data_IF_638543216880
#
_entry.id   IF_638543216880
#
_cell.length_a   1.000
_cell.length_b   1.000
_cell.length_c   1.000
_cell.angle_alpha   90.00
_cell.angle_beta   90.00
_cell.angle_gamma   90.00
#
_symmetry.space_group_name_H-M   'P 1'
#
loop_
_entity.id
_entity.type
_entity.pdbx_description
1 polymer ?
#
# COMPACT_ATOMS: atom_id res chain seq x y z
N UNK A 1 -3.32 -15.77 12.54
CA UNK A 1 -1.94 -16.36 12.22
C UNK A 1 -0.73 -15.38 12.11
N UNK A 2 0.49 -15.60 12.84
CA UNK A 2 0.94 -14.51 12.14
C UNK A 2 2.20 -14.57 10.75
N UNK A 3 2.81 -13.83 10.55
CA UNK A 3 3.53 -14.29 9.04
C UNK A 3 3.17 -15.06 8.73
N UNK A 4 1.66 -15.66 7.47
CA UNK A 4 0.94 -16.01 6.75
C UNK A 4 -0.03 -14.96 5.19
N UNK A 5 0.14 -15.55 4.32
CA UNK A 5 -0.25 -14.94 3.54
C UNK A 5 -1.61 -16.36 3.62
N UNK A 6 -2.71 -15.55 3.83
CA UNK A 6 -4.47 -16.39 3.36
C UNK A 6 -4.77 -15.21 2.56
N UNK A 7 -5.52 -15.99 1.75
CA UNK A 7 -6.41 -15.98 0.81
C UNK A 7 -8.03 -16.04 0.70
N UNK A 8 -9.16 -14.91 0.61
CA UNK A 8 -10.10 -15.20 1.00
C UNK A 8 -11.09 -14.89 -0.38
N UNK A 9 -11.62 -16.42 -0.89
CA UNK A 9 -12.03 -16.55 -2.34
C UNK A 9 -13.41 -16.00 -1.97
N UNK A 10 -14.52 -14.85 -2.26
CA UNK A 10 -16.06 -14.75 -2.70
C UNK A 10 -15.88 -14.88 -3.62
N UNK A 11 -17.21 -15.88 -4.31
CA UNK A 11 -17.72 -16.01 -5.55
C UNK A 11 -18.89 -14.72 -6.15
N UNK A 12 -19.62 -13.90 -5.19
CA UNK A 12 -20.43 -13.41 -5.19
C UNK A 12 -19.78 -12.07 -4.94
N UNK A 13 -20.03 -10.82 -5.42
CA UNK A 13 -19.39 -9.49 -5.30
C UNK A 13 -20.12 -8.86 -3.43
N UNK A 14 -21.13 -9.66 -2.70
CA UNK A 14 -21.49 -9.11 -1.50
C UNK A 14 -20.74 -9.90 -0.50
N UNK A 15 -20.03 -9.22 -0.04
CA UNK A 15 -19.10 -9.65 1.16
C UNK A 15 -17.30 -9.19 0.95
N UNK A 16 -17.16 -9.00 0.04
CA UNK A 16 -15.64 -8.26 -0.11
C UNK A 16 -14.74 -7.23 0.14
N UNK A 17 -15.67 -6.34 -0.02
CA UNK A 17 -15.66 -5.25 -0.13
C UNK A 17 -16.25 -4.99 1.74
N UNK A 18 -16.77 -5.44 2.41
CA UNK A 18 -17.32 -5.49 3.61
C UNK A 18 -16.27 -6.37 4.59
N UNK A 19 -15.55 -7.38 4.44
CA UNK A 19 -14.57 -8.00 4.71
C UNK A 19 -13.09 -6.71 5.06
N UNK A 20 -12.82 -6.28 3.78
CA UNK A 20 -12.46 -5.10 3.46
C UNK A 20 -12.66 -3.84 4.98
N UNK A 21 -13.71 -3.96 4.32
CA UNK A 21 -14.51 -2.42 5.32
C UNK A 21 -14.27 -2.36 6.71
N UNK A 22 -14.44 -3.97 6.85
CA UNK A 22 -14.14 -4.41 8.78
C UNK A 22 -13.05 -4.62 9.13
N UNK A 23 -12.21 -5.09 8.70
CA UNK A 23 -10.69 -5.07 8.77
C UNK A 23 -10.29 -3.66 8.88
N UNK A 24 -10.66 -2.77 8.00
CA UNK A 24 -10.15 -1.21 8.17
C UNK A 24 -10.96 -0.13 9.05
N UNK A 25 -11.92 -0.90 10.02
CA UNK A 25 -12.94 -0.59 10.71
C UNK A 25 -13.38 0.55 10.02
N UNK A 26 -13.69 0.39 9.09
CA UNK A 26 -15.03 1.02 8.59
C UNK A 26 -16.29 1.12 9.15
N UNK A 27 -16.65 0.11 9.56
CA UNK A 27 -17.58 -0.45 9.94
C UNK A 27 -17.44 -1.43 11.11
N UNK A 28 -18.01 -1.46 12.27
CA UNK A 28 -18.26 -2.48 13.16
C UNK A 28 -19.22 -3.52 13.10
N UNK A 29 -18.59 -4.84 13.16
CA UNK A 29 -19.46 -6.00 13.26
C UNK A 29 -20.89 -5.46 13.84
N UNK A 30 -21.91 -6.30 13.32
CA UNK A 30 -23.57 -6.10 13.75
C UNK A 30 -23.41 -6.92 14.79
N UNK A 31 -22.65 -8.56 15.22
CA UNK A 31 -22.67 -9.22 15.81
C UNK A 31 -21.10 -9.69 16.23
N UNK A 32 -20.71 -10.66 17.31
CA UNK A 32 -19.34 -10.83 17.71
C UNK A 32 -18.27 -9.90 17.19
N UNK A 33 -17.20 -10.11 17.51
CA UNK A 33 -16.15 -9.56 17.76
C UNK A 33 -14.93 -9.94 16.64
N UNK A 34 -14.05 -8.95 16.41
CA UNK A 34 -13.17 -9.04 15.62
C UNK A 34 -11.70 -8.74 16.73
N UNK A 35 -10.70 -9.72 16.30
CA UNK A 35 -9.52 -9.34 17.03
C UNK A 35 -8.20 -9.45 16.39
N UNK A 36 -7.77 -8.54 16.77
CA UNK A 36 -6.20 -8.20 16.50
C UNK A 36 -5.16 -8.66 17.83
N UNK A 37 -4.43 -9.71 17.78
CA UNK A 37 -3.24 -10.18 18.76
C UNK A 37 -4.13 -10.49 20.18
N UNK A 38 -5.35 -10.89 19.90
CA UNK A 38 -6.29 -11.20 21.06
C UNK A 38 -7.41 -10.30 22.03
N UNK A 39 -7.25 -8.68 21.01
CA UNK A 39 -7.43 -7.17 22.10
C UNK A 39 -9.04 -7.08 20.31
N UNK A 40 -9.97 -6.97 20.85
CA UNK A 40 -10.85 -6.55 19.85
C UNK A 40 -10.80 -5.04 19.26
N UNK A 41 -10.67 -5.00 18.27
CA UNK A 41 -10.44 -4.22 17.13
C UNK A 41 -11.00 -2.59 17.79
N UNK A 42 -12.43 -2.85 18.10
CA UNK A 42 -12.97 -1.76 18.44
C UNK A 42 -12.74 -0.99 19.68
N UNK A 43 -11.66 -1.80 20.36
CA UNK A 43 -11.14 -0.92 21.58
C UNK A 43 -9.41 -0.48 21.31
N UNK A 44 -9.11 -0.42 19.72
CA UNK A 44 -7.99 -0.65 19.45
C UNK A 44 -8.01 1.17 18.99
N UNK A 45 -6.94 2.50 19.25
CA UNK A 45 -6.52 3.46 18.70
C UNK A 45 -7.10 3.92 17.12
N UNK A 46 -8.42 4.44 16.50
CA UNK A 46 -8.29 4.21 15.23
C UNK A 46 -6.92 4.74 14.80
N UNK A 47 -6.18 5.80 15.08
CA UNK A 47 -5.11 5.99 14.41
C UNK A 47 -3.84 5.76 14.66
N UNK A 48 -4.31 4.03 15.29
CA UNK A 48 -2.70 3.48 15.44
C UNK A 48 -2.77 2.38 13.96
N UNK A 49 -4.88 2.34 13.72
CA UNK A 49 -4.68 1.52 12.58
C UNK A 49 -3.69 1.29 11.29
N UNK A 50 -3.85 2.51 10.94
CA UNK A 50 -3.42 2.53 9.74
C UNK A 50 -1.85 2.00 9.89
N UNK A 51 -1.12 1.93 10.71
CA UNK A 51 0.19 1.84 10.86
C UNK A 51 0.58 0.14 11.48
N UNK A 52 -0.64 -0.36 11.56
CA UNK A 52 -0.26 -1.94 11.65
C UNK A 52 -0.94 -2.18 10.77
N UNK A 53 -2.08 -2.16 10.02
CA UNK A 53 -2.52 -2.18 8.70
C UNK A 53 -2.52 -1.36 7.72
N UNK A 54 -2.09 -2.20 6.59
CA UNK A 54 -2.28 -1.32 5.23
C UNK A 54 -3.49 -2.44 4.29
N UNK A 55 -4.50 -0.78 3.59
CA UNK A 55 -5.27 -1.79 2.58
C UNK A 55 -4.49 -1.47 0.80
N UNK A 56 -4.54 -2.06 0.39
CA UNK A 56 -4.14 -1.68 -1.34
C UNK A 56 -5.90 -2.31 -1.93
N UNK A 57 -6.26 -1.42 -3.16
CA UNK A 57 -7.55 -1.44 -3.46
C UNK A 57 -7.59 -1.66 -4.56
N UNK A 58 -8.43 -2.19 -5.44
CA UNK A 58 -8.39 -2.47 -6.99
C UNK A 58 -8.20 -1.18 -7.76
N UNK A 59 -8.65 -0.16 -7.01
CA UNK A 59 -8.16 1.00 -7.89
C UNK A 59 -7.50 2.21 -6.15
N UNK A 60 -6.53 1.89 -6.24
CA UNK A 60 -6.48 2.56 -5.14
C UNK A 60 -6.34 4.27 -5.16
N UNK A 61 -6.47 5.35 -4.40
CA UNK A 61 -6.52 6.07 -4.16
C UNK A 61 -5.06 6.66 -4.20
N UNK A 62 -4.73 7.89 -5.42
CA UNK A 62 -3.70 8.32 -4.85
C UNK A 62 -3.97 10.49 -4.83
N UNK A 63 -3.26 10.98 -4.25
CA UNK A 63 -3.38 12.54 -3.65
C UNK A 63 -2.95 12.97 -4.93
N UNK A 64 -3.96 14.41 -5.39
CA UNK A 64 -3.58 15.52 -6.11
C UNK A 64 -1.57 15.87 -5.91
N UNK A 65 -1.16 15.31 -6.59
CA UNK A 65 0.50 15.54 -6.01
C UNK A 65 1.71 14.80 -6.74
N UNK A 66 2.69 14.97 -6.71
CA UNK A 66 3.44 14.50 -7.02
C UNK A 66 3.58 12.57 -6.95
N UNK A 67 4.16 11.85 -7.55
CA UNK A 67 4.65 10.20 -7.06
C UNK A 67 5.39 10.28 -5.90
N UNK A 68 6.59 11.14 -6.05
CA UNK A 68 7.47 10.80 -4.81
C UNK A 68 6.46 11.04 -3.29
N UNK A 69 5.67 12.28 -3.54
CA UNK A 69 4.61 12.77 -2.33
C UNK A 69 3.73 11.69 -1.85
N UNK A 70 2.94 11.17 -2.63
CA UNK A 70 2.51 10.04 -2.71
C UNK A 70 3.45 8.94 -2.20
N UNK A 71 4.14 8.64 -2.43
CA UNK A 71 4.77 7.46 -1.56
C UNK A 71 5.07 7.65 -0.03
N UNK A 72 5.29 8.92 0.12
CA UNK A 72 6.65 9.78 1.34
C UNK A 72 5.14 9.86 2.10
N UNK A 73 4.01 10.27 2.10
CA UNK A 73 3.12 10.07 2.99
C UNK A 73 2.74 8.51 3.70
N UNK A 74 3.45 7.64 3.02
CA UNK A 74 3.39 6.27 4.06
C UNK A 74 3.95 6.79 5.11
N UNK A 75 5.31 7.29 5.51
CA UNK A 75 6.02 7.69 6.87
C UNK A 75 5.42 8.37 7.64
N UNK A 76 4.14 9.08 7.40
CA UNK A 76 2.99 9.68 8.57
C UNK A 76 2.07 8.27 9.44
N UNK A 77 2.21 7.06 9.17
CA UNK A 77 1.58 6.38 9.75
C UNK A 77 2.53 5.22 9.77
N UNK A 78 3.81 5.10 9.32
CA UNK A 78 4.96 4.21 10.00
C UNK A 78 4.69 4.17 11.36
N UNK A 79 4.59 2.66 11.99
CA UNK A 79 5.14 2.29 13.28
C UNK A 79 6.23 2.18 13.34
N UNK A 80 7.47 2.35 13.07
CA UNK A 80 8.63 2.77 12.88
C UNK A 80 9.28 3.90 12.74
N UNK A 81 8.57 5.08 12.74
CA UNK A 81 9.09 6.12 11.86
C UNK A 81 10.62 6.65 12.00
N UNK A 82 11.38 6.33 10.67
CA UNK A 82 12.69 6.63 10.70
C UNK A 82 13.07 7.82 11.57
N UNK A 83 12.43 8.88 11.26
CA UNK A 83 12.41 9.99 11.91
C UNK A 83 11.32 10.71 11.84
N UNK A 84 10.78 11.10 13.55
CA UNK A 84 10.08 11.82 13.85
C UNK A 84 9.94 13.39 13.40
N UNK A 85 11.01 13.95 13.46
CA UNK A 85 11.01 15.15 13.01
C UNK A 85 11.02 15.39 11.73
N UNK A 86 11.23 14.75 11.18
CA UNK A 86 10.67 14.57 9.13
C UNK A 86 8.94 14.70 8.87
N UNK A 87 8.44 14.33 10.49
CA UNK A 87 7.18 14.37 9.61
C UNK A 87 6.00 15.54 9.26
N UNK A 88 6.72 16.81 10.61
CA UNK A 88 6.01 18.29 9.67
C UNK A 88 6.24 18.31 8.42
N UNK A 89 7.43 17.61 8.09
CA UNK A 89 8.08 18.32 6.54
C UNK A 89 7.30 17.26 5.51
N UNK A 90 6.48 16.69 5.50
CA UNK A 90 5.40 15.47 4.82
C UNK A 90 4.31 16.15 4.37
N UNK A 91 3.55 17.39 5.49
CA UNK A 91 2.36 17.79 5.42
C UNK A 91 3.12 19.91 4.87
N UNK A 92 4.70 19.61 4.58
CA UNK A 92 5.03 21.01 4.59
C UNK A 92 4.72 21.51 2.69
N UNK A 93 5.02 22.64 2.64
CA UNK A 93 5.46 23.67 1.63
C UNK A 93 6.34 22.69 0.92
N UNK A 94 7.58 22.38 1.76
CA UNK A 94 9.49 22.08 1.29
C UNK A 94 9.49 20.82 0.55
N UNK A 95 7.99 20.46 0.88
CA UNK A 95 8.67 18.95 0.02
C UNK A 95 8.10 19.03 -1.02
N UNK A 96 6.86 19.73 -1.59
CA UNK A 96 6.13 20.15 -2.98
C UNK A 96 7.45 21.16 -4.02
N UNK A 97 8.33 21.94 -3.03
CA UNK A 97 9.17 22.83 -3.38
C UNK A 97 10.71 22.00 -4.10
N UNK A 98 10.87 20.42 -3.19
CA UNK A 98 12.00 19.66 -3.69
C UNK A 98 11.34 18.94 -5.01
N UNK A 99 9.95 18.55 -4.96
CA UNK A 99 9.47 17.70 -6.26
C UNK A 99 9.27 18.96 -7.33
N UNK A 100 9.10 20.42 -7.48
CA UNK A 100 9.51 20.55 -8.17
C UNK A 100 10.65 21.18 -8.96
N UNK A 101 11.55 21.18 -8.09
CA UNK A 101 13.71 21.42 -8.52
C UNK A 101 13.63 20.70 -8.94
N UNK A 102 14.01 19.39 -9.09
CA UNK A 102 14.91 18.36 -8.92
C UNK A 102 14.97 17.03 -10.24
N UNK A 103 13.98 17.35 -10.79
CA UNK A 103 13.72 16.55 -12.57
C UNK A 103 13.31 15.18 -12.03
N UNK A 104 14.15 13.91 -13.01
CA UNK A 104 14.48 12.59 -13.10
C UNK A 104 14.81 12.18 -11.63
N UNK A 105 15.57 12.90 -11.81
CA UNK A 105 17.17 12.60 -10.61
C UNK A 105 16.93 13.07 -9.32
N UNK A 106 15.61 13.64 -9.24
CA UNK A 106 15.10 14.20 -7.43
C UNK A 106 15.63 13.37 -6.56
N UNK A 107 15.65 11.72 -6.37
CA UNK A 107 15.50 10.71 -5.49
C UNK A 107 16.61 10.95 -4.88
N UNK A 108 17.80 10.84 -5.78
CA UNK A 108 19.05 10.53 -5.67
C UNK A 108 19.73 11.69 -4.80
N UNK A 109 19.43 13.05 -5.46
CA UNK A 109 19.82 14.62 -5.12
C UNK A 109 18.88 14.24 -3.63
N UNK A 110 18.01 14.07 -3.01
CA UNK A 110 17.42 14.45 -1.97
C UNK A 110 17.86 13.21 -1.36
N UNK A 111 18.05 11.50 -1.86
CA UNK A 111 19.02 11.51 -0.35
C UNK A 111 20.91 11.70 -0.34
N UNK A 112 20.87 12.73 -0.63
CA UNK A 112 22.57 12.73 -0.72
C UNK A 112 22.59 14.15 -0.06
N UNK A 113 21.59 14.93 0.50
CA UNK A 113 21.47 16.22 1.34
C UNK A 113 21.80 16.31 2.50
N UNK A 114 21.66 15.12 3.20
CA UNK A 114 21.95 14.95 4.65
C UNK A 114 21.37 15.91 5.80
N UNK A 115 20.30 16.19 5.35
CA UNK A 115 19.27 16.77 5.79
C UNK A 115 17.66 16.15 5.98
N UNK A 116 17.28 16.33 6.49
CA UNK A 116 15.78 16.15 6.59
C UNK A 116 15.27 15.48 5.81
N UNK A 117 15.22 15.73 4.61
CA UNK A 117 14.80 15.77 3.19
C UNK A 117 15.82 13.86 2.89
N UNK A 118 17.10 14.28 3.20
CA UNK A 118 17.20 12.88 3.09
C UNK A 118 16.64 11.79 3.69
N UNK A 119 16.33 11.79 4.83
CA UNK A 119 15.47 10.95 5.61
C UNK A 119 14.14 10.64 5.45
N UNK A 120 13.50 11.74 4.44
CA UNK A 120 12.19 11.07 3.71
C UNK A 120 12.75 10.12 2.34
N UNK A 121 13.74 10.68 1.99
CA UNK A 121 13.89 10.38 0.11
C UNK A 121 14.92 8.82 0.34
N UNK A 122 15.87 8.49 1.24
CA UNK A 122 15.90 7.05 1.31
C UNK A 122 14.77 5.70 1.56
N UNK A 123 13.77 5.98 2.75
CA UNK A 123 12.83 5.39 2.99
C UNK A 123 12.19 5.39 1.41
N UNK A 124 11.78 6.23 0.55
CA UNK A 124 10.89 6.43 -0.28
C UNK A 124 11.42 5.35 -1.49
N UNK A 125 13.09 5.90 -1.77
CA UNK A 125 14.09 5.11 -2.74
C UNK A 125 13.62 3.62 -2.68
N UNK A 126 14.25 3.14 -1.56
CA UNK A 126 14.35 1.97 -1.26
C UNK A 126 12.73 0.90 -1.54
N UNK A 127 11.66 1.81 -0.90
CA UNK A 127 10.59 1.08 -1.67
C UNK A 127 10.33 1.03 -2.73
N UNK A 128 10.62 2.16 -3.63
CA UNK A 128 10.48 2.41 -5.05
C UNK A 128 10.90 0.96 -5.81
N UNK A 129 12.36 0.76 -5.13
CA UNK A 129 12.84 -0.04 -5.54
C UNK A 129 12.20 -1.35 -5.40
N UNK A 130 11.90 -1.96 -4.35
CA UNK A 130 11.16 -3.02 -4.03
C UNK A 130 9.56 -3.36 -4.97
N UNK A 131 9.42 -1.95 -4.98
CA UNK A 131 7.90 -2.13 -5.82
C UNK A 131 8.02 -2.03 -7.31
N UNK A 132 9.28 -2.04 -8.35
CA UNK A 132 9.86 -2.30 -8.71
C UNK A 132 9.12 -1.12 -9.93
N UNK A 133 9.12 0.25 -9.72
CA UNK A 133 8.37 1.57 -9.98
C UNK A 133 9.78 1.78 -10.89
N UNK A 134 10.14 0.93 -11.72
CA UNK A 134 10.85 1.27 -13.42
C UNK A 134 10.45 2.01 -14.11
N UNK A 135 9.02 1.72 -14.61
CA UNK A 135 8.18 2.71 -14.91
C UNK A 135 8.40 4.18 -15.19
N UNK A 136 8.57 4.60 -13.87
CA UNK A 136 8.71 6.08 -13.76
C UNK A 136 9.75 6.54 -14.55
N UNK A 137 11.34 6.24 -14.92
CA UNK A 137 12.32 6.70 -15.30
C UNK A 137 11.74 7.16 -17.05
N UNK A 138 10.45 6.08 -17.55
CA UNK A 138 9.93 6.23 -18.63
C UNK A 138 9.33 7.66 -18.51
N UNK A 139 9.03 8.41 -17.14
CA UNK A 139 8.21 9.66 -17.25
C UNK A 139 8.91 10.64 -17.16
N UNK A 140 8.63 12.28 -18.17
CA UNK A 140 9.29 13.43 -18.45
C UNK A 140 9.64 13.91 -17.25
N UNK A 141 9.23 13.55 -15.64
CA UNK A 141 9.40 14.20 -14.62
C UNK A 141 9.94 13.15 -14.01
N UNK A 142 9.98 11.89 -13.77
CA UNK A 142 9.79 11.04 -13.09
C UNK A 142 9.38 11.31 -11.88
N UNK A 143 9.93 11.09 -11.16
CA UNK A 143 9.01 10.95 -9.05
C UNK A 143 8.22 12.27 -9.39
N UNK A 144 8.64 13.39 -9.79
CA UNK A 144 8.03 14.96 -9.77
C UNK A 144 6.91 14.51 -10.47
N UNK A 145 6.57 13.89 -11.16
CA UNK A 145 5.03 13.26 -12.33
C UNK A 145 4.07 13.94 -11.34
N UNK A 146 2.98 14.95 -12.03
CA UNK A 146 1.74 14.88 -11.06
C UNK A 146 1.07 13.55 -11.03
N UNK A 147 0.12 13.07 -9.77
CA UNK A 147 -0.71 12.08 -10.28
C UNK A 147 -1.89 12.61 -9.41
N UNK A 148 -3.07 12.17 -9.66
CA UNK A 148 -4.40 12.08 -8.46
C UNK A 148 -5.89 12.33 -9.43
N UNK A 149 -6.78 12.54 -9.30
CA UNK A 149 -8.08 12.59 -9.04
C UNK A 149 -8.40 13.55 -10.62
N UNK A 150 -7.81 14.32 -10.84
CA UNK A 150 -7.95 15.50 -12.16
C UNK A 150 -7.91 15.07 -13.34
N UNK A 151 -6.98 14.06 -14.04
CA UNK A 151 -6.60 13.80 -15.32
C UNK A 151 -5.39 12.67 -15.24
N UNK A 152 -5.76 11.85 -15.29
CA UNK A 152 -4.49 10.21 -15.69
C UNK A 152 -3.67 10.57 -16.84
N UNK A 153 -2.46 10.06 -15.73
CA UNK A 153 -0.87 9.89 -16.65
C UNK A 153 -0.80 8.74 -16.55
N UNK A 154 -1.50 7.94 -15.07
CA UNK A 154 -0.83 6.22 -14.81
C UNK A 154 -1.93 5.39 -15.13
N UNK A 155 -1.94 3.98 -15.18
CA UNK A 155 -2.40 3.44 -16.36
C UNK A 155 -3.05 2.37 -14.14
N UNK A 156 -3.64 1.84 -14.36
CA UNK A 156 -4.36 1.15 -12.95
C UNK A 156 -3.37 0.44 -12.36
N UNK A 157 -2.72 -0.30 -13.32
CA UNK A 157 -1.43 -1.31 -12.27
C UNK A 157 -0.65 -0.53 -11.72
N UNK A 158 0.05 0.76 -12.44
CA UNK A 158 1.00 1.70 -12.11
C UNK A 158 0.38 2.37 -10.73
N UNK A 159 -0.60 2.89 -10.93
CA UNK A 159 -1.36 3.42 -9.71
C UNK A 159 -1.28 2.37 -8.61
N UNK A 160 -1.35 1.11 -8.75
CA UNK A 160 -1.66 -0.23 -7.87
C UNK A 160 0.27 -0.10 -7.30
N UNK A 161 1.33 -0.28 -8.14
CA UNK A 161 2.71 -0.51 -7.81
C UNK A 161 3.03 1.30 -6.92
N UNK A 162 2.62 2.13 -7.51
CA UNK A 162 2.93 3.77 -6.98
C UNK A 162 2.28 3.09 -4.98
N UNK A 163 0.80 2.50 -5.00
CA UNK A 163 0.34 2.51 -3.74
C UNK A 163 1.19 1.37 -2.98
N UNK A 164 1.35 0.27 -3.51
CA UNK A 164 2.23 -0.50 -2.71
C UNK A 164 4.22 -0.16 -2.62
N UNK A 165 4.32 0.82 -2.99
CA UNK A 165 5.86 1.94 -2.40
C UNK A 165 5.21 2.65 -1.62
N UNK A 166 3.87 3.23 -1.19
CA UNK A 166 3.35 3.90 -0.27
C UNK A 166 3.28 2.75 0.97
N UNK A 167 2.89 1.67 0.18
CA UNK A 167 2.65 0.75 1.64
C UNK A 167 4.07 -0.21 2.09
N UNK A 168 5.52 -0.31 1.33
CA UNK A 168 6.26 -0.45 2.12
C UNK A 168 7.21 0.40 2.68
N UNK A 169 7.07 1.69 2.24
CA UNK A 169 7.37 2.77 3.10
C UNK A 169 6.49 2.95 4.59
N UNK A 170 5.02 2.75 4.64
CA UNK A 170 4.63 2.64 5.76
C UNK A 170 4.82 1.49 7.18
N UNK A 171 5.59 -0.02 6.09
CA UNK A 171 5.97 -1.00 6.78
C UNK A 171 4.79 -1.70 7.59
N UNK A 172 3.41 -1.60 7.34
CA UNK A 172 2.68 -2.41 8.37
C UNK A 172 3.12 -3.65 8.67
N UNK A 173 2.29 -3.97 10.04
CA UNK A 173 2.58 -6.13 10.18
C UNK A 173 1.35 -6.28 9.07
N UNK A 174 0.56 -6.02 8.71
CA UNK A 174 -0.79 -6.47 7.82
C UNK A 174 -0.63 -5.80 7.02
N UNK A 175 -0.66 -6.36 6.11
CA UNK A 175 -1.33 -6.08 4.96
C UNK A 175 -2.61 -6.76 3.84
N UNK A 176 -3.24 -5.93 3.52
CA UNK A 176 -4.86 -6.33 2.88
C UNK A 176 -4.68 -6.21 1.50
N UNK A 177 -5.18 -6.94 0.81
CA UNK A 177 -5.73 -6.68 -1.13
C UNK A 177 -6.72 -6.76 -1.52
N UNK A 178 -7.44 -6.15 -1.52
CA UNK A 178 -8.74 -6.43 -1.76
C UNK A 178 -8.89 -6.10 -3.65
N UNK A 179 -8.01 -7.27 -4.64
CA UNK A 179 -8.70 -7.38 -6.02
C UNK A 179 -7.38 -6.70 -6.25
N UNK A 180 -6.34 -6.50 -5.98
CA UNK A 180 -5.34 -5.52 -6.22
C UNK A 180 -4.51 -5.59 -7.26
N UNK A 181 -4.68 -7.08 -7.66
CA UNK A 181 -4.01 -7.17 -8.91
C UNK A 181 -4.59 -7.36 -10.45
N UNK A 182 -4.91 -6.33 -11.11
CA UNK A 182 -5.72 -5.84 -12.02
C UNK A 182 -5.24 -5.22 -13.35
N UNK A 183 -3.85 -5.63 -13.77
CA UNK A 183 -3.21 -4.81 -14.89
C UNK A 183 -3.93 -5.49 -16.41
N UNK A 184 -3.28 -4.48 -17.08
CA UNK A 184 -3.87 -4.79 -18.64
C UNK A 184 -2.86 -5.73 -19.01
N UNK A 185 -1.38 -5.56 -18.73
CA UNK A 185 -0.75 -6.23 -19.12
C UNK A 185 0.41 -7.43 -18.20
N UNK A 186 0.59 -8.33 -18.52
CA UNK A 186 0.89 -9.63 -18.22
C UNK A 186 2.21 -9.05 -17.09
N UNK A 187 3.54 -7.97 -17.63
CA UNK A 187 4.16 -7.66 -16.86
C UNK A 187 3.88 -6.69 -15.97
N UNK A 188 3.32 -6.33 -15.91
CA UNK A 188 2.86 -5.29 -14.45
C UNK A 188 2.49 -5.70 -13.96
N UNK A 189 1.53 -7.04 -13.95
CA UNK A 189 1.28 -7.83 -13.04
C UNK A 189 2.05 -8.64 -12.75
N UNK A 190 3.13 -9.54 -12.65
CA UNK A 190 4.49 -10.18 -12.42
C UNK A 190 5.03 -8.90 -11.54
N UNK A 191 5.72 -7.42 -11.99
CA UNK A 191 5.93 -6.86 -10.38
C UNK A 191 5.06 -6.74 -9.06
N UNK A 192 3.88 -6.33 -9.68
CA UNK A 192 2.89 -6.52 -8.21
C UNK A 192 3.39 -7.58 -7.68
N UNK A 193 3.03 -8.53 -8.12
CA UNK A 193 3.03 -10.24 -7.27
C UNK A 193 4.27 -10.23 -6.98
N UNK A 194 5.98 -9.95 -7.35
CA UNK A 194 6.92 -9.61 -7.01
C UNK A 194 7.23 -9.39 -5.50
N UNK A 195 6.54 -7.99 -5.80
CA UNK A 195 6.88 -6.81 -4.79
C UNK A 195 6.09 -7.27 -3.74
N UNK A 196 4.53 -7.69 -3.92
CA UNK A 196 3.59 -8.55 -2.60
C UNK A 196 4.45 -9.78 -2.19
N UNK A 197 5.31 -10.94 -2.75
CA UNK A 197 5.81 -11.77 -2.41
C UNK A 197 7.23 -11.11 -1.17
N UNK A 198 7.72 -10.56 -1.73
CA UNK A 198 8.67 -9.63 -0.89
C UNK A 198 8.76 -8.68 -0.10
N UNK A 199 7.21 -8.24 -0.24
CA UNK A 199 7.12 -7.58 1.69
C UNK A 199 6.14 -8.53 2.12
N UNK A 200 5.38 -9.89 1.77
CA UNK A 200 5.06 -10.75 2.46
C UNK A 200 5.87 -11.49 3.47
N UNK A 201 7.42 -11.76 3.28
CA UNK A 201 8.50 -12.57 4.33
C UNK A 201 8.14 -11.39 5.46
N UNK A 202 8.00 -12.16 6.27
CA UNK A 202 7.68 -11.71 7.99
C UNK A 202 6.49 -10.78 8.40
N UNK A 203 5.54 -11.18 7.72
CA UNK A 203 4.11 -10.07 7.35
C UNK A 203 3.44 -11.12 7.60
N UNK A 204 2.05 -10.66 7.89
CA UNK A 204 0.61 -11.41 7.87
C UNK A 204 -0.28 -10.66 6.56
N UNK A 205 -0.52 -11.46 5.53
CA UNK A 205 -0.79 -10.53 3.88
C UNK A 205 -2.27 -11.79 4.23
N UNK A 206 -3.54 -10.87 3.79
CA UNK A 206 -4.33 -11.28 3.27
C UNK A 206 -5.28 -10.64 2.29
N UNK A 207 -5.23 -11.46 1.22
CA UNK A 207 -5.84 -11.06 0.10
C UNK A 207 -7.28 -11.33 -0.40
N UNK A 208 -8.30 -10.84 -0.84
CA UNK A 208 -8.93 -10.67 -1.07
C UNK A 208 -10.00 -11.03 -2.73
N UNK A 209 -9.63 -12.02 -3.22
CA UNK A 209 -9.36 -12.73 -4.14
C UNK A 209 -10.98 -13.35 -5.28
N UNK A 210 -11.29 -12.94 -6.48
CA UNK A 210 -12.50 -13.48 -6.53
C UNK A 210 -12.27 -14.70 -8.16
N UNK A 211 -11.13 -14.65 -8.29
CA UNK A 211 -10.74 -15.97 -9.17
C UNK A 211 -9.40 -16.73 -8.51
N UNK A 212 -9.71 -18.16 -8.11
CA UNK A 212 -8.53 -18.92 -7.69
C UNK A 212 -7.28 -19.10 -8.41
N UNK A 213 -7.55 -18.72 -9.60
CA UNK A 213 -6.41 -18.73 -10.86
C UNK A 213 -4.95 -17.60 -10.27
N UNK A 214 -5.89 -16.40 -9.59
CA UNK A 214 -4.71 -15.44 -8.94
C UNK A 214 -4.20 -15.72 -7.92
N UNK A 215 -4.33 -16.98 -6.96
CA UNK A 215 -3.80 -17.38 -6.06
C UNK A 215 -2.53 -17.85 -6.70
N UNK A 216 -1.38 -17.90 -6.10
CA UNK A 216 0.12 -17.97 -6.38
C UNK A 216 0.77 -17.77 -4.47
N UNK A 217 1.19 -18.69 -4.56
CA UNK A 217 1.71 -18.97 -2.88
C UNK A 217 0.77 -18.21 -1.83
N UNK A 218 -0.11 -19.02 -1.60
CA UNK A 218 -1.00 -19.12 0.08
C UNK A 218 -0.06 -19.87 0.28
N UNK A 219 -0.29 -19.51 2.46
CA UNK A 219 -0.37 -20.69 2.92
C UNK A 219 -1.79 -21.14 3.59
N UNK A 220 -2.84 -20.25 3.11
CA UNK A 220 -4.36 -20.62 3.30
C UNK A 220 -5.19 -19.88 2.60
N UNK A 221 -6.06 -20.64 1.92
CA UNK A 221 -7.49 -20.38 1.12
C UNK A 221 -8.38 -20.74 2.11
N UNK A 222 -9.24 -19.72 2.11
CA UNK A 222 -10.94 -19.52 3.01
C UNK A 222 -11.37 -19.02 2.13
N UNK A 223 -12.68 -19.75 1.67
CA UNK A 223 -13.62 -19.79 0.63
C UNK A 223 -14.92 -19.37 1.45
N UNK A 224 -15.67 -18.25 0.70
CA UNK A 224 -16.69 -17.42 1.53
C UNK A 224 -18.06 -17.88 0.23
N UNK A 225 -18.91 -17.74 0.97
CA UNK A 225 -20.32 -18.07 -0.29
C UNK A 225 -21.15 -17.52 0.96
N UNK A 226 -22.29 -16.40 0.51
CA UNK A 226 -23.57 -15.51 1.03
C UNK A 226 -22.90 -15.41 1.99
N UNK A 227 -22.21 -14.71 2.56
CA UNK A 227 -21.49 -14.31 3.80
C UNK A 227 -20.82 -15.30 4.96
N UNK A 228 -21.02 -16.33 4.53
CA UNK A 228 -20.15 -17.63 5.37
C UNK A 228 -19.13 -17.95 4.89
N UNK A 229 -18.48 -18.34 6.06
CA UNK A 229 -17.35 -19.68 5.61
C UNK A 229 -17.22 -20.91 5.29
N UNK A 230 -17.13 -21.27 4.09
CA UNK A 230 -18.08 -22.54 3.58
C UNK A 230 -16.44 -23.60 3.90
N UNK A 231 -15.00 -23.23 3.13
CA UNK A 231 -13.77 -23.80 3.54
C UNK A 231 -12.77 -23.01 3.71
#
# INVERSE_FOLDING_TARGET
MPEKYTVIVAQLPRGKSTVAALLNRVYNPTSEAIFLDGLDIKFLNVRSIPGLLSLVQQEPPLFDSSIFENIALGLMNSPRPESPEAQPILLSSDLQALSSSSGKDMLNKAATRGDLISEIAIPVRKAAELADLSFVDHLDLGYVTQVGGSGKLLSGGQRQIVVLARTLVRGPKILVLDEAITAIDSATEKRIQAAIDSFAVGRTVISIARRLSTIKHTDKVVVMHDGEVVE
#
